data_IF_504911028551
#
_entry.id   IF_504911028551
#
_cell.length_a   1.000
_cell.length_b   1.000
_cell.length_c   1.000
_cell.angle_alpha   90.00
_cell.angle_beta   90.00
_cell.angle_gamma   90.00
#
_symmetry.space_group_name_H-M   'P 1'
#
loop_
_entity.id
_entity.type
_entity.pdbx_description
1 polymer ?
#
# COMPACT_ATOMS: atom_id res chain seq x y z
N UNK A 1 -4.61 16.95 -13.38
CA UNK A 1 -4.46 15.70 -13.29
C UNK A 1 -5.94 15.12 -12.26
N UNK A 2 -7.14 15.51 -12.27
CA UNK A 2 -8.22 15.31 -11.38
C UNK A 2 -9.27 14.70 -12.46
N UNK A 3 -9.39 13.82 -12.89
CA UNK A 3 -10.20 12.85 -13.11
C UNK A 3 -11.60 12.34 -12.28
N UNK A 4 -12.73 12.96 -11.71
CA UNK A 4 -13.74 12.48 -10.84
C UNK A 4 -14.08 11.11 -10.78
N UNK A 5 -14.06 10.73 -12.13
CA UNK A 5 -14.40 9.42 -12.56
C UNK A 5 -13.61 8.07 -11.97
N UNK A 6 -12.25 8.77 -12.12
CA UNK A 6 -11.39 7.67 -11.43
C UNK A 6 -10.98 7.45 -10.06
N UNK A 7 -11.45 8.47 -9.09
CA UNK A 7 -11.50 8.52 -8.17
C UNK A 7 -13.08 7.90 -7.87
N UNK A 8 -13.93 7.86 -7.85
CA UNK A 8 -14.58 7.48 -8.27
C UNK A 8 -14.96 5.45 -7.81
N UNK A 9 -14.47 5.45 -8.81
CA UNK A 9 -13.80 4.36 -9.66
C UNK A 9 -12.76 3.32 -8.21
N UNK A 10 -12.32 4.53 -7.98
CA UNK A 10 -11.34 3.41 -6.91
C UNK A 10 -11.84 3.61 -5.49
N UNK A 11 -12.43 4.65 -5.44
CA UNK A 11 -13.33 4.38 -4.15
C UNK A 11 -14.22 2.87 -3.46
N UNK A 12 -15.34 3.16 -5.11
CA UNK A 12 -16.36 1.94 -5.04
C UNK A 12 -15.05 0.55 -5.40
N UNK A 13 -14.53 0.44 -5.48
CA UNK A 13 -13.61 -0.91 -5.26
C UNK A 13 -12.73 -1.02 -3.79
N UNK A 14 -13.57 -0.09 -3.14
CA UNK A 14 -13.02 -0.12 -1.35
C UNK A 14 -11.03 0.25 -1.62
N UNK A 15 -10.64 0.91 -2.60
CA UNK A 15 -9.28 1.64 -2.84
C UNK A 15 -9.49 2.86 -2.23
N UNK A 16 -7.77 3.49 -1.56
CA UNK A 16 -7.77 4.75 -1.36
C UNK A 16 -6.91 5.51 -2.34
N UNK A 17 -7.05 6.40 -2.66
CA UNK A 17 -6.06 7.51 -3.20
C UNK A 17 -5.32 8.35 -2.44
N UNK A 18 -3.78 7.57 -2.35
CA UNK A 18 -2.83 8.07 -2.09
C UNK A 18 -1.83 9.05 -2.87
N UNK A 19 -2.25 10.15 -2.72
CA UNK A 19 -0.79 11.29 -3.42
C UNK A 19 0.24 11.27 -2.56
N UNK A 20 1.10 11.19 -3.25
CA UNK A 20 2.64 10.44 -2.66
C UNK A 20 3.35 11.17 -3.74
N UNK A 21 4.42 11.24 -3.35
CA UNK A 21 5.91 11.83 -4.50
C UNK A 21 6.71 10.10 -4.58
N UNK A 22 7.42 10.05 -5.75
CA UNK A 22 8.34 8.86 -5.91
C UNK A 22 9.04 8.82 -4.56
N UNK A 23 10.02 9.79 -3.90
CA UNK A 23 10.50 9.20 -2.90
C UNK A 23 9.63 8.82 -1.48
N UNK A 24 8.73 9.25 -1.33
CA UNK A 24 7.75 9.46 -0.06
C UNK A 24 7.19 7.28 -0.67
N UNK A 25 6.91 7.20 -1.87
CA UNK A 25 6.14 5.56 -2.28
C UNK A 25 7.65 4.97 -2.05
N UNK A 26 9.09 5.16 -2.27
CA UNK A 26 10.25 4.34 -1.95
C UNK A 26 9.90 3.94 -0.56
N UNK A 27 10.13 5.08 0.24
CA UNK A 27 10.37 5.02 1.88
C UNK A 27 8.77 3.95 2.47
N UNK A 28 7.41 4.56 1.64
CA UNK A 28 6.44 3.63 2.29
C UNK A 28 6.69 1.76 2.01
N UNK A 29 7.47 1.74 0.65
CA UNK A 29 7.58 -0.11 0.64
C UNK A 29 8.47 -0.30 1.41
N UNK A 30 9.56 0.46 1.84
CA UNK A 30 10.55 -0.21 2.94
C UNK A 30 10.10 -0.15 4.09
N UNK A 31 9.36 0.39 4.60
CA UNK A 31 8.77 0.33 5.49
C UNK A 31 7.76 -0.57 5.65
N UNK A 32 6.91 -1.25 4.55
CA UNK A 32 5.85 -2.13 4.92
C UNK A 32 6.85 -3.45 4.84
N UNK A 33 7.98 -3.50 3.45
CA UNK A 33 8.93 -4.58 3.99
C UNK A 33 9.31 -4.98 5.14
N UNK A 34 9.99 -4.08 6.36
CA UNK A 34 10.38 -4.37 7.17
C UNK A 34 8.97 -4.59 8.38
N UNK A 35 7.90 -4.05 8.23
CA UNK A 35 7.29 -4.17 9.18
C UNK A 35 6.72 -5.70 8.62
N UNK A 36 6.47 -6.24 7.88
CA UNK A 36 5.27 -7.69 7.30
C UNK A 36 6.13 -8.66 7.52
N UNK A 37 8.08 -8.46 7.56
CA UNK A 37 9.23 -9.19 7.51
C UNK A 37 9.17 -9.92 9.23
N UNK A 38 8.64 -8.54 9.89
CA UNK A 38 8.61 -8.85 11.58
C UNK A 38 7.41 -9.63 12.05
N UNK A 39 5.89 -9.35 11.20
CA UNK A 39 5.23 -9.93 11.27
C UNK A 39 5.15 -11.45 10.87
N UNK A 40 5.27 -11.71 9.52
CA UNK A 40 5.54 -13.00 9.38
C UNK A 40 6.51 -13.89 10.31
N UNK A 41 7.79 -13.31 10.90
CA UNK A 41 8.30 -14.30 11.49
C UNK A 41 8.18 -14.29 13.40
N UNK A 42 7.28 -13.13 13.66
CA UNK A 42 6.76 -13.60 14.68
C UNK A 42 5.61 -14.56 15.13
N UNK A 43 5.09 -14.59 13.95
CA UNK A 43 3.37 -15.19 13.59
C UNK A 43 4.06 -16.94 13.06
N UNK A 44 5.25 -17.18 12.86
CA UNK A 44 5.46 -18.33 11.86
C UNK A 44 4.56 -18.93 10.76
N UNK A 45 4.30 -17.44 10.42
CA UNK A 45 3.43 -17.34 8.77
C UNK A 45 4.47 -17.95 7.65
N UNK A 46 3.70 -19.15 6.87
CA UNK A 46 4.53 -19.54 5.98
C UNK A 46 3.07 -19.58 4.47
N UNK A 47 4.01 -19.05 3.40
CA UNK A 47 2.79 -19.10 2.10
C UNK A 47 3.32 -20.14 1.09
N UNK A 48 2.67 -21.66 1.67
CA UNK A 48 3.11 -22.19 0.65
C UNK A 48 1.63 -22.86 -0.45
#
# INVERSE_FOLDING_TARGET
MDAPEVKQRIAQLGGEIQRTTPELAQTFIEQQIALWGRVIKARKISVE
#
